data_IF_457264512189
#
_entry.id   IF_457264512189
#
_cell.length_a   1.000
_cell.length_b   1.000
_cell.length_c   1.000
_cell.angle_alpha   90.00
_cell.angle_beta   90.00
_cell.angle_gamma   90.00
#
_symmetry.space_group_name_H-M   'P 1'
#
loop_
_entity.id
_entity.type
_entity.pdbx_description
1 polymer ?
#
# COMPACT_ATOMS: atom_id res chain seq x y z
N UNK A 1 -19.07 -5.51 26.88
CA UNK A 1 -18.60 -4.43 26.04
C UNK A 1 -18.36 -3.21 26.67
N UNK A 2 -18.72 -2.76 28.12
CA UNK A 2 -18.64 -2.07 29.15
C UNK A 2 -18.02 -2.58 29.99
N UNK A 3 -17.80 -3.48 29.87
CA UNK A 3 -16.81 -4.28 31.19
C UNK A 3 -14.98 -4.07 30.41
N UNK A 4 -15.26 -3.90 29.80
CA UNK A 4 -13.81 -4.18 28.32
C UNK A 4 -13.76 -2.51 28.24
N UNK A 5 -14.63 -1.52 28.45
CA UNK A 5 -13.96 -0.09 28.13
C UNK A 5 -14.21 0.25 26.78
N UNK A 6 -14.78 -0.65 26.00
CA UNK A 6 -15.61 -0.17 24.17
C UNK A 6 -15.93 0.69 24.46
N UNK A 7 -16.06 1.87 24.60
CA UNK A 7 -17.06 2.96 25.10
C UNK A 7 -17.76 3.56 23.76
N UNK A 8 -16.44 3.46 22.69
CA UNK A 8 -16.93 3.41 21.12
C UNK A 8 -17.79 3.35 20.70
N UNK A 9 -17.57 1.83 20.93
CA UNK A 9 -18.30 0.57 20.23
C UNK A 9 -20.14 0.78 20.70
N UNK A 10 -19.59 0.93 21.85
CA UNK A 10 -20.80 0.68 22.70
C UNK A 10 -22.15 1.77 22.31
N UNK A 11 -21.94 3.17 22.16
CA UNK A 11 -22.90 4.56 21.64
C UNK A 11 -22.85 4.02 20.14
N UNK A 12 -21.97 3.08 19.57
CA UNK A 12 -22.47 2.99 17.76
C UNK A 12 -23.84 2.23 17.66
N UNK A 13 -23.37 1.17 18.69
CA UNK A 13 -24.67 0.08 18.80
C UNK A 13 -25.50 0.50 19.41
N UNK A 14 -25.62 1.77 20.41
CA UNK A 14 -27.21 2.90 21.01
C UNK A 14 -27.52 3.59 20.16
N UNK A 15 -27.38 3.50 18.72
CA UNK A 15 -27.89 4.84 17.57
C UNK A 15 -27.34 6.09 18.15
N UNK A 16 -26.53 6.74 19.40
CA UNK A 16 -26.13 7.43 19.93
C UNK A 16 -24.59 8.24 19.09
N UNK A 17 -25.19 8.93 17.73
CA UNK A 17 -23.81 9.48 16.98
C UNK A 17 -24.18 11.03 17.41
N UNK A 18 -23.48 11.70 18.29
CA UNK A 18 -23.71 12.64 18.37
C UNK A 18 -22.75 14.06 17.31
N UNK A 19 -23.84 14.83 16.66
CA UNK A 19 -23.62 16.08 15.47
C UNK A 19 -21.97 16.46 15.64
N UNK A 20 -21.07 16.51 15.38
CA UNK A 20 -19.80 16.83 15.27
C UNK A 20 -20.00 18.61 15.94
N UNK A 21 -19.50 18.81 16.82
CA UNK A 21 -19.94 20.62 17.18
C UNK A 21 -18.35 20.81 17.35
N UNK A 22 -18.71 22.05 16.26
CA UNK A 22 -16.92 22.30 15.84
C UNK A 22 -16.55 23.48 17.62
N UNK A 23 -15.44 23.46 17.88
CA UNK A 23 -14.60 23.34 19.16
C UNK A 23 -13.78 22.32 19.68
N UNK A 24 -12.56 22.63 19.21
CA UNK A 24 -11.27 22.48 20.40
C UNK A 24 -10.11 22.30 19.26
N UNK A 25 -9.47 23.20 18.71
CA UNK A 25 -8.17 23.27 17.96
C UNK A 25 -7.61 23.46 19.29
N UNK A 26 -6.84 21.90 20.34
CA UNK A 26 -5.62 21.64 20.79
C UNK A 26 -4.63 22.12 19.80
N UNK A 27 -3.46 23.00 19.56
CA UNK A 27 -2.48 23.19 18.75
C UNK A 27 -1.58 22.27 19.46
N UNK A 28 -1.01 21.02 18.89
CA UNK A 28 0.06 20.56 19.13
C UNK A 28 1.23 21.36 17.82
N UNK A 29 2.37 21.98 18.52
CA UNK A 29 2.92 22.58 17.91
C UNK A 29 4.34 21.25 17.37
N UNK A 30 4.14 20.30 16.65
CA UNK A 30 4.72 19.60 15.76
C UNK A 30 5.79 20.13 15.25
N UNK A 31 7.00 20.36 15.82
CA UNK A 31 8.29 20.64 14.54
C UNK A 31 8.07 20.20 13.43
N UNK A 32 7.86 21.71 12.32
CA UNK A 32 7.44 21.41 11.09
C UNK A 32 8.59 20.90 10.27
N UNK A 33 8.12 19.39 10.02
CA UNK A 33 8.00 19.07 8.45
C UNK A 33 7.72 20.07 7.70
N UNK A 34 8.93 20.42 6.95
CA UNK A 34 8.82 21.08 5.19
C UNK A 34 7.67 20.34 4.20
N UNK A 35 6.53 20.53 4.79
CA UNK A 35 5.64 19.98 3.74
C UNK A 35 6.38 19.84 2.38
N UNK A 36 6.44 18.76 1.50
CA UNK A 36 6.98 19.14 0.38
C UNK A 36 5.81 18.99 -0.51
N UNK A 37 5.70 20.33 -2.17
CA UNK A 37 4.81 20.50 -2.84
C UNK A 37 4.40 19.12 -3.61
N UNK A 38 3.12 19.06 -3.54
CA UNK A 38 2.08 18.31 -4.18
C UNK A 38 2.68 17.16 -4.99
N UNK A 39 3.12 15.68 -5.22
CA UNK A 39 3.54 15.04 -6.42
C UNK A 39 4.79 15.29 -6.81
N UNK A 40 5.68 16.29 -6.05
CA UNK A 40 7.04 16.72 -5.93
C UNK A 40 7.86 15.12 -5.73
N UNK A 41 7.46 13.96 -5.71
CA UNK A 41 8.18 12.85 -5.18
C UNK A 41 7.69 11.69 -6.55
N UNK A 42 7.01 12.17 -7.32
CA UNK A 42 6.59 11.35 -8.71
C UNK A 42 7.45 11.25 -9.58
N UNK A 43 8.44 11.30 -9.73
CA UNK A 43 9.12 11.87 -10.89
C UNK A 43 9.52 10.47 -11.47
N UNK A 44 9.61 9.60 -11.06
CA UNK A 44 10.42 8.31 -12.04
C UNK A 44 8.70 7.34 -12.57
N UNK A 45 7.93 8.06 -12.18
CA UNK A 45 6.52 6.41 -11.50
C UNK A 45 6.44 6.29 -13.18
N UNK A 46 6.19 5.18 -13.86
CA UNK A 46 6.14 4.09 -14.96
C UNK A 46 4.56 3.30 -14.88
N UNK A 47 4.32 3.92 -16.60
CA UNK A 47 3.06 2.59 -16.39
C UNK A 47 3.71 1.26 -17.29
N UNK A 48 3.88 -0.53 -17.44
CA UNK A 48 4.02 -0.78 -17.73
C UNK A 48 2.77 -1.79 -18.67
N UNK A 49 3.13 -1.36 -20.16
CA UNK A 49 2.23 -1.65 -21.19
C UNK A 49 2.64 -2.70 -22.49
N UNK A 50 4.08 -2.71 -22.17
CA UNK A 50 4.49 -3.69 -22.91
C UNK A 50 5.52 -4.57 -22.45
N UNK A 51 5.84 -5.80 -23.34
CA UNK A 51 7.02 -6.80 -22.52
C UNK A 51 8.38 -6.21 -22.37
N UNK A 52 8.42 -5.34 -22.98
CA UNK A 52 9.55 -5.10 -22.70
C UNK A 52 9.93 -3.98 -21.67
N UNK A 53 9.23 -3.13 -21.83
CA UNK A 53 9.04 -2.67 -20.26
C UNK A 53 9.23 -3.41 -18.80
N UNK A 54 7.62 -4.73 -19.34
CA UNK A 54 8.06 -5.49 -18.14
C UNK A 54 9.48 -6.50 -17.44
N UNK A 55 10.05 -6.41 -19.18
CA UNK A 55 11.01 -7.00 -19.11
C UNK A 55 12.42 -6.36 -18.09
N UNK A 56 12.04 -4.83 -17.84
CA UNK A 56 12.76 -4.09 -17.60
C UNK A 56 12.68 -3.89 -15.99
N UNK A 57 11.57 -3.98 -16.04
CA UNK A 57 11.40 -3.71 -14.72
C UNK A 57 11.08 -4.88 -13.60
N UNK A 58 11.27 -6.29 -14.66
CA UNK A 58 12.06 -7.68 -13.85
C UNK A 58 13.19 -7.46 -13.32
N UNK A 59 14.04 -7.01 -14.61
CA UNK A 59 15.80 -6.51 -14.35
C UNK A 59 15.93 -5.71 -12.70
N UNK A 60 14.95 -4.71 -12.95
CA UNK A 60 15.10 -3.96 -11.98
C UNK A 60 15.17 -4.54 -10.33
N UNK A 61 13.46 -5.14 -10.48
CA UNK A 61 13.26 -5.84 -9.31
C UNK A 61 14.46 -7.06 -9.02
N UNK A 62 15.10 -7.70 -9.85
CA UNK A 62 16.08 -9.07 -9.63
C UNK A 62 16.88 -8.29 -9.07
N UNK A 63 17.47 -6.96 -9.45
CA UNK A 63 18.48 -6.25 -9.13
C UNK A 63 18.61 -6.03 -7.44
N UNK A 64 17.35 -5.46 -6.99
CA UNK A 64 17.08 -4.92 -5.86
C UNK A 64 17.06 -5.52 -4.56
N UNK A 65 17.80 -5.12 -3.88
CA UNK A 65 18.07 -5.18 -2.16
C UNK A 65 16.63 -5.78 -1.26
N UNK A 66 15.81 -4.72 -1.40
CA UNK A 66 14.70 -4.73 -1.02
C UNK A 66 13.41 -3.88 -2.08
N UNK A 67 12.78 -4.46 -2.61
CA UNK A 67 11.11 -4.07 -3.65
C UNK A 67 9.92 -4.16 -2.58
N UNK A 68 9.66 -2.42 -2.78
CA UNK A 68 8.11 -2.34 -2.46
C UNK A 68 7.40 -3.28 -3.24
N UNK A 69 6.01 -3.53 -2.54
CA UNK A 69 4.80 -4.20 -3.87
C UNK A 69 3.28 -4.00 -3.20
N UNK A 70 2.65 -3.63 -4.00
CA UNK A 70 1.34 -4.15 -3.79
C UNK A 70 0.22 -4.66 -4.96
N UNK A 71 -1.15 -4.49 -4.62
CA UNK A 71 -2.08 -4.75 -5.41
C UNK A 71 -2.81 -4.40 -5.62
N UNK A 72 -4.01 -4.02 -6.71
CA UNK A 72 -4.95 -3.19 -7.13
C UNK A 72 -5.65 -4.21 -7.32
N UNK A 73 -6.78 -4.04 -6.75
CA UNK A 73 -8.43 -4.74 -6.47
C UNK A 73 -9.27 -4.41 -6.84
N UNK A 74 -10.32 -5.48 -6.96
CA UNK A 74 -12.11 -5.29 -7.38
C UNK A 74 -12.97 -5.19 -5.97
N UNK A 75 -12.25 -5.43 -4.95
CA UNK A 75 -13.25 -5.58 -3.53
C UNK A 75 -12.21 -5.63 -2.58
N UNK A 76 -12.45 -4.93 -1.49
CA UNK A 76 -11.87 -4.71 -0.24
C UNK A 76 -11.76 -6.18 0.86
N UNK A 77 -12.77 -7.26 0.26
CA UNK A 77 -12.49 -8.41 0.81
C UNK A 77 -11.92 -9.28 0.11
N UNK A 78 -10.44 -9.99 0.45
CA UNK A 78 -9.89 -10.38 0.25
C UNK A 78 -9.89 -11.60 -0.49
N UNK A 79 -11.04 -12.41 0.05
CA UNK A 79 -11.60 -13.50 -0.63
C UNK A 79 -11.84 -13.52 -1.78
N UNK A 80 -12.85 -12.21 -2.06
CA UNK A 80 -13.84 -12.48 -3.56
C UNK A 80 -12.85 -11.04 -4.34
N UNK A 81 -11.83 -10.54 -3.73
CA UNK A 81 -10.63 -9.51 -4.45
C UNK A 81 -10.17 -10.39 -5.41
N UNK A 82 -10.35 -9.70 -6.91
CA UNK A 82 -9.71 -9.78 -8.14
C UNK A 82 -8.10 -9.41 -8.56
N UNK A 83 -7.65 -9.44 -8.80
CA UNK A 83 -6.03 -8.58 -9.12
C UNK A 83 -6.36 -7.70 -10.93
N UNK A 84 -6.37 -6.42 -10.03
CA UNK A 84 -6.39 -5.11 -11.45
C UNK A 84 -5.33 -5.53 -12.24
N UNK A 85 -3.93 -4.65 -11.02
CA UNK A 85 -2.55 -4.24 -11.63
C UNK A 85 -2.08 -4.85 -10.39
N UNK A 86 -0.41 -4.92 -10.26
CA UNK A 86 -0.03 -4.65 -9.31
C UNK A 86 1.18 -3.30 -9.88
N UNK A 87 1.96 -3.18 -8.49
CA UNK A 87 2.70 -2.05 -8.41
C UNK A 87 4.16 -2.18 -7.18
N UNK A 88 5.03 -1.77 -7.95
CA UNK A 88 6.42 -2.07 -7.65
C UNK A 88 7.33 -0.79 -7.13
N UNK A 89 7.94 -1.07 -6.11
CA UNK A 89 8.86 0.50 -5.81
C UNK A 89 10.60 -0.18 -5.53
N UNK A 90 11.52 0.31 -6.20
CA UNK A 90 12.95 -0.29 -6.27
C UNK A 90 13.70 0.53 -5.32
N UNK A 91 12.79 2.12 -5.40
CA UNK A 91 14.11 3.09 -4.67
C UNK A 91 13.35 4.39 -4.71
N UNK A 92 13.13 5.16 -3.44
CA UNK A 92 12.46 5.89 -3.72
C UNK A 92 12.05 7.16 -4.66
N UNK A 93 11.16 7.43 -5.54
CA UNK A 93 10.92 8.02 -6.90
C UNK A 93 10.98 7.08 -8.26
N UNK A 94 11.36 6.00 -7.68
CA UNK A 94 11.63 4.91 -8.91
C UNK A 94 10.10 3.86 -8.76
N UNK A 95 9.60 3.68 -9.06
CA UNK A 95 7.94 3.72 -8.93
C UNK A 95 7.15 2.71 -10.41
N UNK A 96 6.53 1.98 -10.46
CA UNK A 96 6.00 1.33 -11.48
C UNK A 96 4.29 0.95 -11.31
N UNK A 97 3.22 1.05 -11.70
CA UNK A 97 2.41 0.26 -12.23
C UNK A 97 1.99 -0.65 -13.48
N UNK A 98 1.81 -2.12 -13.70
CA UNK A 98 1.16 -3.04 -14.35
C UNK A 98 0.10 -3.44 -14.44
N UNK A 99 -0.72 -2.30 -15.05
CA UNK A 99 -2.40 -2.72 -15.39
C UNK A 99 -2.71 -3.82 -16.29
N UNK A 100 -3.50 -4.90 -15.40
CA UNK A 100 -4.02 -5.92 -16.17
C UNK A 100 -5.06 -6.11 -16.56
N UNK A 101 -5.96 -6.10 -15.66
CA UNK A 101 -7.76 -6.42 -15.65
C UNK A 101 -8.16 -4.72 -16.05
N UNK A 102 -8.17 -3.83 -16.05
CA UNK A 102 -8.94 -2.50 -16.59
C UNK A 102 -9.63 -2.63 -17.67
N UNK A 103 -11.26 -2.31 -17.68
CA UNK A 103 -11.79 -2.30 -18.44
C UNK A 103 -12.94 -1.29 -18.18
N UNK A 104 -12.81 -0.44 -19.14
CA UNK A 104 -13.48 0.93 -19.32
C UNK A 104 -13.79 1.00 -21.02
N UNK A 105 -14.69 2.31 -21.60
CA UNK A 105 -14.19 2.28 -23.04
C UNK A 105 -13.31 3.17 -23.33
N UNK A 106 -12.35 2.61 -24.41
CA UNK A 106 -11.48 3.53 -24.44
C UNK A 106 -10.10 2.42 -23.80
N UNK A 107 -9.87 2.09 -23.02
CA UNK A 107 -9.16 1.08 -22.16
C UNK A 107 -7.37 0.82 -23.43
N UNK A 108 -6.65 1.28 -22.92
CA UNK A 108 -5.09 1.04 -23.90
C UNK A 108 -5.11 -0.52 -23.78
N UNK A 109 -4.40 -1.42 -25.04
CA UNK A 109 -3.98 -2.48 -24.73
C UNK A 109 -3.17 -2.65 -23.57
N UNK A 110 -3.38 -3.37 -22.56
CA UNK A 110 -2.79 -4.32 -21.64
C UNK A 110 -2.18 -5.47 -22.23
N UNK A 111 -1.25 -6.13 -21.20
CA UNK A 111 -0.36 -7.06 -21.16
C UNK A 111 -1.32 -8.10 -21.02
N UNK A 112 -1.43 -9.68 -21.29
CA UNK A 112 -2.07 -10.76 -21.38
C UNK A 112 -2.12 -11.24 -19.99
N UNK A 113 -3.00 -11.02 -19.01
CA UNK A 113 -3.31 -11.35 -17.69
C UNK A 113 -1.93 -12.37 -17.16
N UNK A 114 -2.81 -13.92 -17.68
CA UNK A 114 -2.09 -15.53 -17.32
C UNK A 114 -0.40 -15.01 -18.15
N UNK A 115 0.01 -14.40 -19.05
CA UNK A 115 1.24 -14.41 -19.18
C UNK A 115 2.37 -13.95 -18.32
N UNK A 116 1.48 -12.16 -18.13
CA UNK A 116 2.08 -11.61 -17.25
C UNK A 116 2.57 -12.00 -15.53
N UNK A 117 1.41 -12.36 -15.27
CA UNK A 117 1.47 -13.22 -13.90
C UNK A 117 2.06 -14.63 -14.21
N UNK A 118 2.26 -15.65 -15.07
CA UNK A 118 3.43 -16.16 -15.30
C UNK A 118 5.10 -15.99 -15.18
N UNK A 119 4.92 -14.53 -16.02
CA UNK A 119 6.69 -14.30 -15.76
C UNK A 119 6.89 -13.82 -14.51
N UNK A 120 5.80 -12.96 -13.95
CA UNK A 120 6.27 -12.61 -12.65
C UNK A 120 6.48 -13.63 -11.24
N UNK A 121 5.86 -15.16 -11.69
CA UNK A 121 5.98 -15.58 -11.26
C UNK A 121 6.99 -16.36 -9.94
N UNK A 122 7.97 -16.40 -10.81
CA UNK A 122 9.00 -16.65 -10.36
C UNK A 122 10.05 -15.99 -9.59
N UNK A 123 9.82 -14.33 -9.54
CA UNK A 123 10.02 -13.58 -8.57
C UNK A 123 8.95 -13.41 -7.34
N UNK A 124 8.11 -13.16 -7.86
CA UNK A 124 6.90 -13.54 -6.47
C UNK A 124 7.02 -14.43 -5.59
N UNK A 125 7.47 -16.17 -5.97
CA UNK A 125 7.76 -17.05 -5.27
C UNK A 125 9.04 -17.34 -4.85
N UNK A 126 9.63 -16.06 -4.92
CA UNK A 126 11.27 -16.54 -4.77
C UNK A 126 11.48 -15.87 -3.46
N UNK A 127 12.00 -16.39 -2.66
CA UNK A 127 12.20 -16.49 -1.31
C UNK A 127 13.93 -16.08 -1.27
N UNK A 128 14.57 -16.09 -2.20
CA UNK A 128 15.67 -14.65 -2.12
C UNK A 128 15.70 -13.31 -2.42
N UNK A 129 14.38 -13.23 -3.06
CA UNK A 129 14.08 -11.66 -3.35
C UNK A 129 13.20 -11.05 -2.21
N UNK A 130 13.72 -10.16 -1.24
CA UNK A 130 13.33 -9.14 -0.14
C UNK A 130 11.78 -8.92 -0.56
N UNK A 131 10.81 -8.65 -0.09
CA UNK A 131 10.18 -8.15 -0.35
C UNK A 131 9.39 -7.04 0.96
N UNK A 132 8.30 -6.02 0.61
CA UNK A 132 7.90 -5.34 1.28
C UNK A 132 6.47 -4.71 1.03
N UNK A 133 5.45 -4.70 1.93
CA UNK A 133 4.24 -4.23 1.84
C UNK A 133 3.74 -3.33 2.60
N UNK A 134 2.18 -3.32 2.76
CA UNK A 134 1.59 -2.13 3.68
C UNK A 134 0.24 -3.10 3.81
N UNK A 135 -0.10 -3.83 4.95
CA UNK A 135 -1.11 -4.98 5.36
C UNK A 135 -1.04 -5.86 4.10
N UNK A 136 0.79 -7.01 3.61
CA UNK A 136 0.70 -7.77 2.75
C UNK A 136 0.17 -8.82 3.20
N UNK A 137 -0.85 -9.54 3.83
CA UNK A 137 -1.86 -10.25 4.32
C UNK A 137 -2.92 -9.79 3.71
N UNK A 138 -2.86 -8.97 2.97
CA UNK A 138 -4.15 -8.96 1.96
C UNK A 138 -3.89 -9.25 0.74
N UNK A 139 -2.78 -8.72 -0.07
CA UNK A 139 -2.04 -9.09 -1.22
C UNK A 139 -1.76 -10.84 -1.24
N UNK A 140 -1.45 -11.37 0.17
CA UNK A 140 -1.08 -13.02 -0.12
C UNK A 140 -2.35 -13.54 -0.31
N UNK A 141 -3.63 -12.93 -0.09
CA UNK A 141 -5.07 -13.84 -0.03
C UNK A 141 -4.85 -13.39 -1.46
N UNK A 142 -5.19 -12.09 -2.54
CA UNK A 142 -5.56 -11.57 -3.77
C UNK A 142 -4.58 -12.59 -4.56
N UNK A 143 -3.28 -12.46 -4.36
CA UNK A 143 -2.37 -13.52 -5.17
C UNK A 143 -2.92 -15.17 -5.04
N UNK A 144 -2.95 -15.86 -3.68
CA UNK A 144 -3.72 -16.76 -3.74
C UNK A 144 -4.61 -16.85 -4.47
N UNK A 145 -5.72 -15.91 -4.59
CA UNK A 145 -6.87 -16.53 -5.33
C UNK A 145 -6.28 -16.82 -7.09
N UNK A 146 -5.09 -16.34 -7.49
CA UNK A 146 -4.42 -16.58 -8.68
C UNK A 146 -3.98 -17.53 -8.94
N UNK A 147 -3.42 -18.71 -7.82
CA UNK A 147 -2.86 -19.56 -7.97
C UNK A 147 -1.45 -19.32 -7.83
N UNK A 148 -0.53 -17.95 -7.06
CA UNK A 148 0.22 -17.35 -7.04
C UNK A 148 0.53 -17.39 -5.31
N UNK A 149 2.00 -17.56 -4.81
CA UNK A 149 2.46 -17.00 -3.30
C UNK A 149 3.07 -15.83 -3.52
N UNK A 150 3.32 -15.05 -2.48
CA UNK A 150 4.02 -14.43 -2.02
C UNK A 150 5.26 -15.09 -1.24
N UNK A 151 6.67 -14.82 -1.47
CA UNK A 151 7.33 -15.34 -0.80
C UNK A 151 8.68 -14.72 -0.73
N UNK A 152 9.57 -14.59 -0.10
CA UNK A 152 10.53 -13.61 0.79
C UNK A 152 10.01 -12.22 1.22
N UNK A 153 8.98 -12.28 1.95
CA UNK A 153 8.43 -11.06 2.55
C UNK A 153 9.30 -10.67 3.67
N UNK A 154 10.06 -9.83 3.97
CA UNK A 154 10.79 -9.07 4.70
C UNK A 154 10.31 -7.84 5.77
N UNK A 155 9.79 -7.35 5.57
CA UNK A 155 9.19 -6.12 6.23
C UNK A 155 7.35 -5.94 5.70
N UNK A 156 6.46 -5.66 6.46
CA UNK A 156 5.52 -4.64 6.63
C UNK A 156 5.16 -3.62 7.02
N UNK A 157 4.87 -2.74 6.79
CA UNK A 157 5.02 -1.19 7.08
C UNK A 157 3.64 -0.71 8.34
N UNK A 158 2.68 -1.31 7.61
CA UNK A 158 1.44 -1.49 9.03
C UNK A 158 1.40 -2.14 9.83
N UNK A 159 2.24 -3.39 10.06
CA UNK A 159 2.56 -4.08 11.64
C UNK A 159 4.27 -3.25 12.02
N UNK A 160 4.90 -2.57 11.40
CA UNK A 160 5.98 -1.88 11.70
C UNK A 160 5.45 -0.71 12.56
N UNK A 161 4.78 0.15 12.24
CA UNK A 161 4.06 1.35 12.59
C UNK A 161 3.04 0.95 14.03
N UNK A 162 2.43 -0.47 13.77
CA UNK A 162 1.50 -0.76 14.62
C UNK A 162 2.60 -0.99 16.56
N UNK A 163 3.61 -1.76 15.88
CA UNK A 163 4.88 -1.75 16.71
C UNK A 163 5.25 -0.36 17.62
N UNK A 164 6.01 0.49 16.64
CA UNK A 164 6.15 1.68 17.06
C UNK A 164 5.72 2.39 17.36
N UNK A 165 4.03 2.76 17.18
CA UNK A 165 3.65 3.50 17.65
C UNK A 165 1.81 3.44 17.96
N UNK A 166 1.82 2.41 18.45
CA UNK A 166 0.29 1.57 18.70
C UNK A 166 -0.78 2.51 18.88
N UNK A 167 -0.47 3.80 19.02
CA UNK A 167 -1.73 4.44 19.69
C UNK A 167 -2.46 5.56 18.14
N UNK A 168 -1.62 5.32 17.47
CA UNK A 168 -1.36 6.02 16.35
C UNK A 168 -2.58 5.50 15.07
N UNK A 169 -2.66 6.11 14.14
CA UNK A 169 -3.34 5.63 12.77
C UNK A 169 -2.60 5.17 11.94
N UNK A 170 -2.69 4.18 11.65
CA UNK A 170 -1.55 2.93 10.66
C UNK A 170 -1.90 2.79 9.07
N UNK A 171 -3.22 3.70 8.64
CA UNK A 171 -3.55 4.22 7.14
C UNK A 171 -2.03 4.51 6.78
N UNK A 172 -2.09 4.43 5.38
CA UNK A 172 -0.92 4.62 4.80
C UNK A 172 -0.76 6.75 4.39
N UNK A 173 -1.94 7.26 4.38
CA UNK A 173 -1.87 8.49 4.04
C UNK A 173 -1.77 9.48 5.30
N UNK A 174 -2.15 8.79 6.83
CA UNK A 174 -1.57 9.11 7.99
C UNK A 174 -0.39 9.20 7.98
N UNK A 175 0.31 7.83 7.33
CA UNK A 175 1.71 7.52 7.89
C UNK A 175 2.76 8.60 7.27
N UNK A 176 2.39 8.60 5.62
CA UNK A 176 3.23 9.18 4.90
C UNK A 176 2.72 10.43 5.60
N UNK A 177 1.58 11.18 6.22
CA UNK A 177 1.49 12.77 6.86
C UNK A 177 2.73 12.79 7.88
N UNK A 178 2.57 12.05 8.49
CA UNK A 178 3.26 12.11 9.64
C UNK A 178 4.43 11.81 9.57
N UNK A 179 5.07 10.78 9.04
CA UNK A 179 6.50 10.44 8.57
C UNK A 179 7.35 11.23 7.54
N UNK A 180 6.60 11.10 6.71
CA UNK A 180 7.39 11.51 5.27
C UNK A 180 6.93 13.01 5.02
N UNK A 181 6.00 13.74 5.86
CA UNK A 181 5.31 15.55 5.33
C UNK A 181 4.59 15.21 3.16
N UNK A 182 4.34 14.11 2.92
CA UNK A 182 3.67 13.68 2.17
C UNK A 182 2.15 13.58 2.08
N UNK A 183 1.63 14.37 1.36
CA UNK A 183 0.23 13.97 1.22
C UNK A 183 0.16 13.15 0.00
N UNK A 184 -0.59 12.25 -0.07
CA UNK A 184 -1.07 10.64 -0.86
C UNK A 184 -2.16 11.63 -1.86
N UNK A 185 -2.27 10.66 -2.61
CA UNK A 185 -3.63 10.59 -3.42
C UNK A 185 -4.56 9.98 -2.83
N UNK A 186 -5.57 10.08 -2.11
CA UNK A 186 -6.84 9.26 -1.60
C UNK A 186 -7.63 8.33 -2.92
N UNK A 187 -7.60 7.09 -2.40
CA UNK A 187 -8.66 5.92 -3.46
C UNK A 187 -9.96 6.86 -3.67
N UNK A 188 -10.22 7.51 -2.95
CA UNK A 188 -11.63 8.50 -2.48
C UNK A 188 -11.55 9.56 -4.59
N UNK A 189 -10.21 10.10 -4.55
CA UNK A 189 -10.13 10.82 -5.61
C UNK A 189 -9.74 10.35 -6.76
N UNK A 190 -9.53 8.93 -7.03
CA UNK A 190 -9.51 8.20 -8.79
C UNK A 190 -10.65 7.71 -8.35
N UNK A 191 -11.28 6.72 -7.23
CA UNK A 191 -12.37 6.39 -7.53
C UNK A 191 -13.94 6.63 -7.28
N UNK A 192 -13.99 8.14 -6.58
CA UNK A 192 -15.02 8.48 -6.68
C UNK A 192 -15.53 8.36 -5.45
N UNK A 193 -17.12 8.92 -4.80
CA UNK A 193 -17.55 8.39 -3.58
C UNK A 193 -18.65 8.28 -3.56
N UNK A 194 -19.66 7.73 -2.50
CA UNK A 194 -20.66 7.44 -2.36
C UNK A 194 -21.28 6.68 -3.92
N UNK A 195 -22.68 6.72 -4.30
CA UNK A 195 -23.20 6.34 -5.27
C UNK A 195 -23.09 6.04 -6.53
N UNK A 196 -22.01 7.27 -6.56
CA UNK A 196 -21.21 7.59 -8.08
C UNK A 196 -19.38 6.92 -7.82
N UNK A 197 -19.21 6.14 -6.62
CA UNK A 197 -17.93 5.00 -6.91
C UNK A 197 -18.09 4.46 -8.34
N UNK A 198 -16.97 4.07 -8.34
CA UNK A 198 -16.38 3.38 -9.69
C UNK A 198 -15.61 1.76 -8.95
N UNK A 199 -15.48 0.72 -9.63
CA UNK A 199 -14.90 -0.05 -9.52
C UNK A 199 -13.03 0.33 -9.83
N UNK A 200 -12.12 -0.38 -9.25
CA UNK A 200 -10.62 0.10 -9.25
C UNK A 200 -10.53 -0.50 -11.05
N UNK A 201 -10.91 -1.33 -11.40
CA UNK A 201 -10.79 -1.73 -12.83
C UNK A 201 -11.24 -1.01 -13.98
N UNK A 202 -12.40 0.23 -13.35
CA UNK A 202 -12.75 0.67 -14.08
C UNK A 202 -12.02 2.58 -14.36
N UNK A 203 -11.20 2.47 -13.06
CA UNK A 203 -10.15 4.02 -13.24
C UNK A 203 -9.40 3.71 -14.74
N UNK A 204 -9.21 5.04 -15.23
CA UNK A 204 -8.33 5.09 -16.17
C UNK A 204 -6.81 5.19 -15.81
N UNK A 205 -6.42 4.29 -16.44
CA UNK A 205 -4.99 3.71 -16.34
C UNK A 205 -3.98 4.69 -15.93
N UNK A 206 -4.17 5.96 -16.59
CA UNK A 206 -3.17 6.93 -16.10
C UNK A 206 -3.19 7.04 -14.96
N UNK A 207 -4.40 7.85 -14.61
CA UNK A 207 -4.65 7.96 -12.93
C UNK A 207 -4.55 6.54 -11.79
N UNK A 208 -5.30 5.48 -12.31
CA UNK A 208 -4.27 4.20 -11.37
C UNK A 208 -3.11 4.29 -11.19
N UNK A 209 -2.11 4.51 -12.61
CA UNK A 209 -0.96 4.31 -12.46
C UNK A 209 0.05 5.10 -11.31
N UNK A 210 -0.74 6.47 -11.45
CA UNK A 210 -0.29 7.76 -10.74
C UNK A 210 -0.35 7.25 -9.32
N UNK A 211 -1.47 6.57 -9.03
CA UNK A 211 -1.80 6.12 -7.49
C UNK A 211 -1.12 4.94 -6.92
N UNK A 212 -1.63 3.81 -7.98
CA UNK A 212 -0.60 2.76 -7.43
C UNK A 212 0.52 2.35 -7.57
N UNK A 213 1.23 3.57 -8.13
CA UNK A 213 2.95 3.39 -8.24
C UNK A 213 3.40 4.41 -6.91
N UNK A 214 2.58 5.20 -6.67
CA UNK A 214 2.52 6.33 -5.61
C UNK A 214 2.33 5.54 -4.20
N UNK A 215 1.83 4.34 -4.03
CA UNK A 215 1.45 3.49 -2.75
C UNK A 215 2.64 2.60 -2.56
N UNK A 216 3.14 1.70 -3.72
CA UNK A 216 4.40 1.05 -3.63
C UNK A 216 5.34 2.13 -3.09
N UNK A 217 5.79 3.36 -4.02
CA UNK A 217 7.07 4.47 -3.87
C UNK A 217 6.87 4.88 -2.04
N UNK A 218 5.68 4.90 -1.57
CA UNK A 218 5.34 5.42 -0.04
C UNK A 218 5.32 3.94 0.49
N UNK A 219 5.11 2.94 0.53
CA UNK A 219 5.33 1.79 0.68
C UNK A 219 6.87 1.74 1.19
N UNK A 220 7.83 1.95 0.31
CA UNK A 220 9.11 2.08 0.37
C UNK A 220 9.74 2.89 1.43
N UNK A 221 9.50 4.55 1.34
CA UNK A 221 9.83 5.50 1.99
C UNK A 221 9.61 5.51 3.51
N UNK A 222 7.89 4.93 3.82
CA UNK A 222 7.62 4.94 5.34
C UNK A 222 8.44 3.67 5.83
N UNK A 223 9.05 2.68 5.55
CA UNK A 223 10.13 1.83 5.43
C UNK A 223 11.05 2.11 6.02
N UNK A 224 11.90 3.14 4.94
CA UNK A 224 13.24 3.85 5.84
C UNK A 224 13.11 4.82 6.90
N UNK A 225 12.05 5.34 6.89
CA UNK A 225 11.67 6.06 8.24
C UNK A 225 11.52 5.37 9.32
N UNK A 226 10.96 4.41 9.37
CA UNK A 226 10.15 3.06 10.19
C UNK A 226 11.44 2.38 10.68
N UNK A 227 12.08 1.51 10.08
CA UNK A 227 13.32 0.43 10.34
C UNK A 227 14.15 0.87 11.20
N UNK A 228 14.83 2.60 11.04
CA UNK A 228 15.72 2.84 11.85
C UNK A 228 15.39 3.38 13.62
N UNK A 229 13.75 3.46 13.62
CA UNK A 229 13.13 3.86 14.93
C UNK A 229 12.93 2.35 15.81
N UNK A 230 12.35 1.40 14.64
CA UNK A 230 12.92 -0.25 15.17
C UNK A 230 13.93 -0.49 15.66
N UNK A 231 14.81 -0.41 14.77
CA UNK A 231 16.32 -0.72 15.57
C UNK A 231 16.96 -0.21 16.53
N UNK A 232 16.48 1.38 17.46
CA UNK A 232 17.42 1.90 18.49
C UNK A 232 16.09 1.44 19.56
N UNK A 233 15.10 0.42 19.33
CA UNK A 233 14.45 -0.47 20.17
C UNK A 233 14.93 -1.73 20.44
N UNK A 234 15.51 -2.49 20.88
CA UNK A 234 15.76 -3.98 20.32
C UNK A 234 14.22 -4.69 20.58
N UNK A 235 13.42 -4.55 21.37
CA UNK A 235 12.41 -4.99 22.28
C UNK A 235 11.43 -4.68 21.23
N UNK A 236 11.10 -3.73 20.94
CA UNK A 236 10.26 -3.64 19.19
C UNK A 236 10.17 -4.26 18.23
N UNK A 237 11.92 -4.00 17.97
CA UNK A 237 12.41 -5.01 16.96
C UNK A 237 12.24 -6.56 16.96
N UNK A 238 12.92 -6.79 18.41
CA UNK A 238 12.35 -8.99 18.37
C UNK A 238 11.26 -8.56 18.71
N UNK A 239 9.85 -8.05 19.01
CA UNK A 239 8.60 -7.82 18.60
C UNK A 239 8.15 -7.74 17.20
N UNK A 240 8.17 -6.93 16.24
CA UNK A 240 8.01 -7.16 14.96
C UNK A 240 8.20 -8.38 14.53
N UNK A 241 10.17 -8.95 14.61
CA UNK A 241 10.66 -9.40 13.89
C UNK A 241 9.98 -11.33 14.52
N UNK A 242 10.03 -11.36 15.17
CA UNK A 242 10.23 -13.04 16.38
C UNK A 242 8.54 -13.08 16.09
N UNK A 243 7.50 -12.12 16.64
CA UNK A 243 5.95 -12.29 16.47
C UNK A 243 5.05 -11.77 15.49
N UNK A 244 5.15 -10.28 15.34
CA UNK A 244 4.05 -9.93 14.19
C UNK A 244 4.60 -10.57 12.87
N UNK A 245 5.76 -10.40 12.41
CA UNK A 245 5.94 -10.90 11.11
C UNK A 245 5.53 -12.24 10.62
N UNK A 246 5.93 -13.14 12.07
CA UNK A 246 5.66 -14.67 11.57
C UNK A 246 4.37 -14.91 11.19
N UNK A 247 3.19 -14.25 12.21
CA UNK A 247 1.79 -14.42 11.95
C UNK A 247 0.93 -13.81 11.04
N UNK A 248 1.49 -12.98 10.13
CA UNK A 248 1.20 -12.65 8.89
C UNK A 248 0.66 -13.54 7.76
#
# INVERSE_FOLDING_TARGET
FARLEFKTWLRELQGDTPSPSAGERAGVRGEGADLQPPGAHRTGYETILDWTQLDAWLQKLDAAPLAAFDTETTSLDPMQARLVGLSFAVAPGEAAYLPLAHRYAGVPQQLTFDEALAKLKPWLESPRHAKLGQNLKYDMHVLANHGLRLEGVAHDTMLASYVVESDKSHDMDSMALRHLGIATIKYDEVTGKGAGRIGFDQVDIERAAEYAAEDADITLRLHGALSPRLAEEPRLEALYRDIEMPVM
#
